data_IF_774942529166
#
_entry.id   IF_774942529166
#
_cell.length_a   1.000
_cell.length_b   1.000
_cell.length_c   1.000
_cell.angle_alpha   90.00
_cell.angle_beta   90.00
_cell.angle_gamma   90.00
#
_symmetry.space_group_name_H-M   'P 1'
#
loop_
_entity.id
_entity.type
_entity.pdbx_description
1 polymer ?
#
# COMPACT_ATOMS: atom_id res chain seq x y z
N UNK A 1 -3.35 13.69 -12.54
CA UNK A 1 -2.82 15.03 -12.28
C UNK A 1 -1.83 15.70 -13.01
N UNK A 2 -1.77 16.94 -13.78
CA UNK A 2 -0.71 17.55 -14.52
C UNK A 2 0.75 17.38 -13.71
N UNK A 3 1.64 17.85 -14.53
CA UNK A 3 2.71 18.02 -14.14
C UNK A 3 3.45 19.09 -13.05
N UNK A 4 2.93 20.32 -13.23
CA UNK A 4 2.83 21.67 -12.25
C UNK A 4 1.95 20.88 -10.67
N UNK A 5 0.75 20.37 -10.71
CA UNK A 5 0.76 19.71 -9.45
C UNK A 5 1.09 18.39 -8.80
N UNK A 6 2.14 17.40 -9.67
CA UNK A 6 2.63 16.73 -9.46
C UNK A 6 3.87 17.29 -8.45
N UNK A 7 4.89 18.22 -9.38
CA UNK A 7 5.87 18.72 -8.76
C UNK A 7 5.73 19.62 -7.40
N UNK A 8 4.60 20.12 -7.26
CA UNK A 8 3.83 20.82 -6.36
C UNK A 8 3.94 20.47 -4.84
N UNK A 9 3.32 18.83 -5.34
CA UNK A 9 2.79 17.97 -4.51
C UNK A 9 4.63 17.14 -3.42
N UNK A 10 5.47 16.71 -4.95
CA UNK A 10 6.36 16.64 -4.52
C UNK A 10 7.67 17.48 -3.64
N UNK A 11 7.23 18.94 -3.65
CA UNK A 11 7.97 19.96 -3.07
C UNK A 11 7.55 20.51 -1.80
N UNK A 12 6.30 20.27 -1.56
CA UNK A 12 5.47 20.87 -0.27
C UNK A 12 5.16 19.44 0.54
N UNK A 13 5.12 18.75 -0.05
CA UNK A 13 4.22 16.94 1.20
C UNK A 13 5.32 16.40 0.76
N UNK A 14 6.72 16.03 0.23
CA UNK A 14 7.43 15.07 -0.03
C UNK A 14 7.61 13.64 -0.74
N UNK A 15 6.20 13.75 -1.72
CA UNK A 15 5.70 12.95 -2.68
C UNK A 15 6.49 12.87 -3.47
N UNK A 16 6.69 10.94 -3.52
CA UNK A 16 7.65 10.44 -5.04
C UNK A 16 5.75 10.78 -6.15
N UNK A 17 6.72 11.20 -7.14
CA UNK A 17 5.50 11.31 -8.14
C UNK A 17 6.53 10.56 -9.52
N UNK A 18 5.39 10.14 -10.64
CA UNK A 18 6.21 9.68 -11.48
C UNK A 18 4.65 9.77 -12.59
N UNK A 19 4.88 10.19 -13.78
CA UNK A 19 4.08 9.80 -14.66
C UNK A 19 3.54 8.32 -14.83
N UNK A 20 2.28 8.42 -14.94
CA UNK A 20 1.02 7.16 -15.16
C UNK A 20 1.52 6.17 -16.31
N UNK A 21 2.06 4.98 -16.11
CA UNK A 21 2.36 3.87 -16.79
C UNK A 21 3.99 3.89 -16.11
N UNK A 22 4.76 4.56 -15.84
CA UNK A 22 5.75 4.47 -15.76
C UNK A 22 6.25 3.94 -14.40
N UNK A 23 7.60 2.99 -14.79
CA UNK A 23 7.64 1.67 -13.65
C UNK A 23 9.05 1.56 -12.92
N UNK A 24 9.99 2.47 -14.05
CA UNK A 24 11.23 2.17 -13.12
C UNK A 24 11.94 3.37 -13.06
N UNK A 25 11.53 4.78 -13.00
CA UNK A 25 11.90 6.14 -12.11
C UNK A 25 10.93 6.93 -11.65
N UNK A 26 11.24 7.87 -10.16
CA UNK A 26 9.88 8.77 -10.32
C UNK A 26 10.82 9.92 -9.49
N UNK A 27 10.27 11.13 -9.52
CA UNK A 27 11.01 12.20 -8.98
C UNK A 27 11.03 12.10 -7.59
N UNK A 28 11.87 12.76 -7.33
CA UNK A 28 12.27 13.34 -5.47
C UNK A 28 12.94 14.44 -5.74
N UNK A 29 11.89 15.35 -4.75
CA UNK A 29 12.50 17.10 -4.57
C UNK A 29 13.46 16.60 -3.43
N UNK A 30 14.53 17.72 -3.40
CA UNK A 30 15.50 17.88 -2.76
C UNK A 30 15.84 18.78 -1.79
N UNK A 31 15.57 18.54 -0.95
CA UNK A 31 15.42 20.40 -0.03
C UNK A 31 16.51 20.87 -0.11
N UNK A 32 17.71 19.85 0.28
CA UNK A 32 18.87 20.54 0.75
C UNK A 32 19.45 21.48 -0.86
N UNK A 33 19.05 20.91 -1.69
CA UNK A 33 19.88 21.73 -2.84
C UNK A 33 18.66 22.10 -4.07
N UNK A 34 17.23 22.73 -3.69
CA UNK A 34 16.20 23.13 -4.11
C UNK A 34 15.95 22.22 -5.62
N UNK A 35 16.04 21.04 -5.81
CA UNK A 35 16.16 20.68 -7.03
C UNK A 35 15.43 19.06 -6.75
N UNK A 36 14.89 18.48 -8.23
CA UNK A 36 14.39 17.27 -8.34
C UNK A 36 15.34 16.12 -8.59
N UNK A 37 15.37 15.08 -8.12
CA UNK A 37 16.25 13.75 -8.31
C UNK A 37 15.23 12.39 -8.95
N UNK A 38 15.65 12.04 -10.20
CA UNK A 38 14.79 11.13 -10.94
C UNK A 38 15.64 9.75 -10.09
N UNK A 39 14.83 9.48 -9.07
CA UNK A 39 15.08 8.31 -8.93
C UNK A 39 14.68 6.43 -9.03
N UNK A 40 15.45 5.32 -9.05
CA UNK A 40 14.96 4.26 -8.93
C UNK A 40 13.76 3.98 -8.00
N UNK A 41 12.49 3.69 -8.63
CA UNK A 41 11.06 3.15 -7.79
C UNK A 41 11.76 2.42 -6.82
N UNK A 42 12.39 1.47 -7.03
CA UNK A 42 12.56 0.35 -6.07
C UNK A 42 13.59 0.01 -5.49
N UNK A 43 14.50 0.43 -5.85
CA UNK A 43 16.34 1.01 -5.05
C UNK A 43 16.29 2.34 -4.60
N UNK A 44 15.14 3.25 -4.58
CA UNK A 44 15.70 4.78 -4.33
C UNK A 44 16.74 5.34 -4.93
N UNK A 45 17.75 4.55 -5.40
CA UNK A 45 18.90 5.57 -5.82
C UNK A 45 18.88 6.33 -7.14
N UNK A 46 20.14 7.09 -6.75
CA UNK A 46 19.98 8.59 -8.16
C UNK A 46 20.22 7.71 -9.37
N UNK A 47 19.23 8.09 -10.63
CA UNK A 47 19.32 8.06 -11.52
C UNK A 47 20.40 9.52 -12.21
N UNK A 48 19.22 10.09 -12.49
CA UNK A 48 19.79 11.81 -12.88
C UNK A 48 19.48 12.87 -11.87
N UNK A 49 19.91 13.85 -12.25
CA UNK A 49 19.03 15.51 -12.21
C UNK A 49 17.94 15.90 -12.72
N UNK A 50 16.73 15.86 -12.36
CA UNK A 50 15.28 16.52 -13.42
C UNK A 50 16.12 17.99 -13.92
N UNK A 51 16.15 18.32 -14.52
CA UNK A 51 16.19 20.26 -14.85
C UNK A 51 15.58 20.58 -15.89
N UNK A 52 14.96 19.17 -16.90
CA UNK A 52 13.74 19.93 -17.88
C UNK A 52 12.72 19.04 -17.97
N UNK A 53 11.20 19.31 -18.12
CA UNK A 53 10.27 18.03 -18.61
C UNK A 53 10.15 17.63 -20.22
N UNK A 54 10.51 17.11 -20.78
CA UNK A 54 10.15 16.12 -22.15
C UNK A 54 9.20 16.96 -22.31
N UNK A 55 8.54 16.69 -23.84
CA UNK A 55 7.49 17.40 -24.27
C UNK A 55 6.04 16.24 -24.08
N UNK A 56 6.90 14.56 -23.87
CA UNK A 56 5.55 13.75 -23.77
C UNK A 56 5.70 14.50 -22.06
N UNK A 57 6.17 14.25 -21.05
CA UNK A 57 6.54 14.16 -19.88
C UNK A 57 5.40 15.42 -19.29
N UNK A 58 5.44 16.77 -20.10
CA UNK A 58 4.39 17.91 -20.12
C UNK A 58 2.92 17.58 -20.16
N UNK A 59 2.85 16.46 -21.23
CA UNK A 59 1.68 16.07 -21.60
C UNK A 59 0.93 14.80 -20.53
N UNK A 60 1.50 14.69 -20.12
CA UNK A 60 1.66 12.96 -19.48
C UNK A 60 0.51 13.20 -18.38
N UNK A 61 -0.51 12.17 -17.73
CA UNK A 61 -0.81 11.90 -16.57
C UNK A 61 -0.14 11.58 -15.65
N UNK A 62 -0.17 12.22 -14.27
CA UNK A 62 0.89 12.28 -12.74
C UNK A 62 0.69 11.61 -12.13
N UNK A 63 1.03 10.53 -11.46
CA UNK A 63 0.30 10.05 -9.69
C UNK A 63 1.67 10.02 -9.13
N UNK A 64 1.40 9.72 -7.69
CA UNK A 64 1.88 9.69 -6.65
C UNK A 64 2.18 7.89 -6.15
N UNK A 65 3.64 7.64 -6.03
CA UNK A 65 4.30 6.80 -6.14
C UNK A 65 3.81 5.97 -5.08
N UNK A 66 2.68 4.86 -4.82
CA UNK A 66 2.45 4.01 -3.91
C UNK A 66 3.65 3.46 -3.00
N UNK A 67 4.30 3.80 -1.83
CA UNK A 67 5.28 3.73 -1.22
C UNK A 67 4.81 1.84 -0.69
N UNK A 68 5.69 0.89 -0.86
CA UNK A 68 5.28 -0.31 -0.50
C UNK A 68 6.07 -0.02 1.25
N UNK A 69 5.60 -0.59 2.13
CA UNK A 69 5.38 -0.83 3.40
C UNK A 69 7.00 -0.90 4.02
N UNK A 70 7.54 -0.56 4.84
CA UNK A 70 8.67 -0.68 5.20
C UNK A 70 9.17 -2.07 5.79
N UNK A 71 9.67 -2.74 5.84
CA UNK A 71 10.08 -4.77 6.57
C UNK A 71 9.66 -4.44 7.46
N UNK A 72 9.61 -4.08 8.23
CA UNK A 72 8.80 -3.77 9.31
C UNK A 72 7.56 -4.01 10.17
N UNK A 73 6.98 -2.44 9.03
CA UNK A 73 5.39 -2.98 8.65
C UNK A 73 4.70 -3.58 8.14
N UNK A 74 5.73 -4.36 7.31
CA UNK A 74 5.40 -5.56 6.58
C UNK A 74 5.11 -6.68 7.28
N UNK A 75 6.25 -6.88 8.19
CA UNK A 75 6.36 -8.47 8.88
C UNK A 75 5.05 -7.67 10.00
N UNK A 76 4.76 -6.77 10.50
CA UNK A 76 3.56 -6.40 11.54
C UNK A 76 1.89 -7.10 10.45
N UNK A 77 1.87 -6.45 9.25
CA UNK A 77 0.99 -7.00 8.39
C UNK A 77 0.82 -8.68 8.05
N UNK A 78 2.14 -9.13 8.59
CA UNK A 78 1.87 -10.25 7.66
C UNK A 78 1.38 -11.27 9.07
N UNK A 79 2.11 -10.56 10.19
CA UNK A 79 1.93 -11.14 11.58
C UNK A 79 0.61 -11.35 12.16
N UNK A 80 -0.77 -10.12 11.33
CA UNK A 80 -1.80 -9.88 11.90
C UNK A 80 -2.69 -10.65 10.79
N UNK A 81 -2.18 -11.02 9.53
CA UNK A 81 -2.88 -11.88 8.49
C UNK A 81 -2.51 -13.62 8.54
N UNK A 82 -1.67 -13.53 9.69
CA UNK A 82 -1.27 -15.12 10.54
C UNK A 82 -2.65 -15.21 11.50
N UNK A 83 -2.09 -14.34 12.44
CA UNK A 83 -3.24 -14.85 13.13
C UNK A 83 -4.88 -14.74 12.84
N UNK A 84 -5.19 -13.81 11.84
CA UNK A 84 -6.37 -13.83 11.67
C UNK A 84 -6.96 -15.23 10.55
N UNK A 85 -5.72 -15.50 9.98
CA UNK A 85 -6.23 -16.84 9.53
C UNK A 85 -6.04 -17.93 10.32
N UNK A 86 -5.32 -17.88 11.68
CA UNK A 86 -5.06 -19.25 12.50
C UNK A 86 -6.37 -19.08 13.31
N UNK A 87 -7.17 -18.16 13.52
CA UNK A 87 -8.28 -17.80 14.16
C UNK A 87 -9.80 -17.88 13.02
N UNK A 88 -9.78 -18.43 12.26
CA UNK A 88 -10.62 -18.77 11.11
C UNK A 88 -10.16 -19.74 10.61
N UNK A 89 -9.38 -20.77 11.11
CA UNK A 89 -8.86 -22.45 10.71
C UNK A 89 -9.53 -22.83 12.25
N UNK A 90 -9.06 -22.40 12.82
CA UNK A 90 -9.88 -23.06 14.08
C UNK A 90 -11.36 -23.05 14.32
N UNK A 91 -12.01 -22.17 13.77
CA UNK A 91 -13.45 -22.01 13.49
C UNK A 91 -13.61 -22.63 12.65
N UNK A 92 -13.13 -23.06 11.23
CA UNK A 92 -13.20 -24.04 10.07
C UNK A 92 -14.75 -25.16 10.32
N UNK A 93 -14.86 -25.85 11.60
CA UNK A 93 -15.67 -26.69 11.34
C UNK A 93 -16.73 -26.00 11.82
N UNK A 94 -16.86 -25.16 11.78
CA UNK A 94 -18.42 -24.42 11.72
C UNK A 94 -18.80 -24.44 10.56
N UNK A 95 -19.97 -24.99 10.27
CA UNK A 95 -20.53 -24.80 8.86
C UNK A 95 -21.02 -23.28 8.88
N UNK A 96 -21.66 -22.83 9.93
CA UNK A 96 -22.38 -20.99 10.46
C UNK A 96 -21.37 -20.55 10.82
N UNK A 97 -20.81 -19.27 10.17
CA UNK A 97 -20.10 -18.50 10.21
C UNK A 97 -20.83 -17.22 11.48
N UNK A 98 -21.91 -17.85 12.08
CA UNK A 98 -22.86 -17.16 12.67
C UNK A 98 -22.04 -16.21 14.20
N UNK A 99 -21.25 -17.08 14.51
CA UNK A 99 -20.80 -17.03 16.05
C UNK A 99 -19.09 -16.25 15.54
N UNK A 100 -18.67 -16.27 14.36
CA UNK A 100 -17.27 -15.66 13.95
C UNK A 100 -17.45 -13.98 14.12
N UNK A 101 -16.46 -13.52 15.03
CA UNK A 101 -16.22 -12.00 15.55
C UNK A 101 -16.52 -11.41 14.61
N UNK A 102 -15.42 -11.39 13.01
CA UNK A 102 -14.90 -10.97 12.40
C UNK A 102 -16.18 -11.06 10.47
N UNK A 103 -17.27 -11.91 11.42
CA UNK A 103 -18.06 -12.12 9.79
C UNK A 103 -19.04 -10.91 8.97
N UNK A 104 -18.52 -9.48 9.96
CA UNK A 104 -19.59 -8.17 9.25
C UNK A 104 -18.40 -8.24 7.98
N UNK A 105 -16.71 -8.36 8.37
CA UNK A 105 -15.77 -7.87 7.29
C UNK A 105 -15.56 -9.58 6.64
N UNK A 106 -15.18 -10.03 6.87
CA UNK A 106 -15.31 -11.66 5.81
C UNK A 106 -16.36 -11.56 4.54
N UNK A 107 -17.63 -11.44 5.17
CA UNK A 107 -19.17 -11.67 3.84
C UNK A 107 -19.00 -10.67 2.97
N UNK A 108 -18.12 -9.19 3.25
CA UNK A 108 -18.52 -8.66 2.33
C UNK A 108 -17.15 -8.92 0.78
N UNK A 109 -16.42 -9.71 1.53
CA UNK A 109 -15.47 -10.68 0.16
C UNK A 109 -16.10 -11.32 -0.37
N UNK A 110 -15.58 -12.29 -1.61
CA UNK A 110 -16.06 -12.80 -2.87
C UNK A 110 -15.44 -14.16 -1.85
N UNK A 111 -15.99 -15.33 -1.80
CA UNK A 111 -15.76 -16.29 -1.36
C UNK A 111 -14.33 -16.83 -2.09
N UNK A 112 -13.27 -17.31 -1.74
CA UNK A 112 -12.42 -17.94 -2.05
C UNK A 112 -12.11 -19.32 -1.13
N UNK A 113 -12.05 -20.68 -1.75
CA UNK A 113 -10.64 -21.60 -0.55
C UNK A 113 -9.46 -20.93 -0.52
N UNK A 114 -8.85 -19.76 -0.98
CA UNK A 114 -7.83 -19.17 -0.53
C UNK A 114 -7.86 -17.83 0.53
N UNK A 115 -9.14 -18.19 0.96
CA UNK A 115 -9.57 -17.30 2.37
C UNK A 115 -8.22 -16.92 3.50
N UNK A 116 -7.85 -17.75 3.35
CA UNK A 116 -6.47 -18.53 3.94
C UNK A 116 -5.22 -17.13 3.98
N UNK A 117 -4.95 -16.56 2.51
CA UNK A 117 -4.04 -15.21 2.44
C UNK A 117 -4.67 -14.25 2.64
N UNK A 118 -5.65 -13.87 2.77
CA UNK A 118 -6.39 -12.72 2.74
C UNK A 118 -5.92 -11.39 1.82
N UNK A 119 -5.30 -11.86 0.89
CA UNK A 119 -4.87 -11.24 -0.06
C UNK A 119 -5.78 -9.79 -1.19
N UNK A 120 -7.04 -10.68 -0.91
CA UNK A 120 -8.57 -9.17 -1.33
C UNK A 120 -8.68 -8.69 -0.06
N UNK A 121 -7.95 -8.53 1.24
CA UNK A 121 -8.71 -7.88 2.26
C UNK A 121 -7.23 -6.38 2.04
N UNK A 122 -8.04 -5.61 2.30
CA UNK A 122 -7.38 -4.02 2.18
C UNK A 122 -6.48 -4.57 3.79
N UNK A 123 -5.43 -3.06 3.53
CA UNK A 123 -4.87 -3.14 5.33
C UNK A 123 -5.98 -2.43 6.27
N UNK A 124 -6.50 -1.94 6.19
CA UNK A 124 -7.88 -1.56 7.08
C UNK A 124 -8.59 -2.14 7.35
N UNK A 125 -9.35 -3.00 6.47
CA UNK A 125 -9.73 -4.89 6.92
C UNK A 125 -8.82 -5.17 7.76
N UNK A 126 -7.63 -5.92 7.53
CA UNK A 126 -7.12 -6.56 8.10
C UNK A 126 -6.53 -5.92 9.70
N UNK A 127 -6.59 -4.83 9.71
CA UNK A 127 -6.14 -3.64 10.56
C UNK A 127 -7.36 -4.00 11.76
N UNK A 128 -8.54 -3.79 11.15
CA UNK A 128 -9.91 -3.34 12.17
C UNK A 128 -9.93 -5.22 12.65
N UNK A 129 -9.92 -6.09 11.76
CA UNK A 129 -10.23 -7.77 11.90
C UNK A 129 -9.43 -8.09 13.34
N UNK A 130 -7.69 -7.75 13.07
CA UNK A 130 -7.15 -7.69 14.27
C UNK A 130 -7.68 -7.51 15.31
N UNK A 131 -8.05 -6.69 15.89
CA UNK A 131 -8.36 -5.53 16.51
C UNK A 131 -9.70 -5.77 17.47
N UNK A 132 -10.59 -6.52 16.19
CA UNK A 132 -11.96 -6.86 16.99
C UNK A 132 -11.78 -8.45 17.63
N UNK A 133 -10.33 -9.40 17.14
CA UNK A 133 -10.48 -10.69 17.32
C UNK A 133 -9.25 -10.47 19.00
N UNK A 134 -8.44 -9.46 19.03
CA UNK A 134 -7.73 -9.33 19.88
C UNK A 134 -8.93 -8.93 21.03
N UNK A 135 -9.59 -7.95 20.93
CA UNK A 135 -10.45 -7.17 21.87
C UNK A 135 -11.53 -8.17 22.61
N UNK A 136 -11.88 -9.50 21.57
CA UNK A 136 -12.23 -10.24 22.40
C UNK A 136 -11.81 -11.53 22.76
N UNK A 137 -10.15 -10.96 22.77
CA UNK A 137 -9.32 -12.48 23.51
C UNK A 137 -9.36 -13.60 23.01
N UNK A 138 -9.50 -13.38 21.63
CA UNK A 138 -9.68 -14.70 20.66
C UNK A 138 -7.83 -15.01 20.14
N UNK A 139 -7.33 -13.43 20.07
CA UNK A 139 -5.81 -14.19 19.48
C UNK A 139 -4.93 -13.00 20.60
#
# INVERSE_FOLDING_TARGET
MNIIEALTLAKEHGRKVKPVGETAVCLVYIKSRDKFDMRNIETNKYVNTFDRATIKGIFADWEVVKEKPSKETQCKIDSMKFQIVRYCDKNADCDDCYECKIRRICHTKPYSPLRMLLDDWSLKEIVEAYHVLKKAGEI
#
